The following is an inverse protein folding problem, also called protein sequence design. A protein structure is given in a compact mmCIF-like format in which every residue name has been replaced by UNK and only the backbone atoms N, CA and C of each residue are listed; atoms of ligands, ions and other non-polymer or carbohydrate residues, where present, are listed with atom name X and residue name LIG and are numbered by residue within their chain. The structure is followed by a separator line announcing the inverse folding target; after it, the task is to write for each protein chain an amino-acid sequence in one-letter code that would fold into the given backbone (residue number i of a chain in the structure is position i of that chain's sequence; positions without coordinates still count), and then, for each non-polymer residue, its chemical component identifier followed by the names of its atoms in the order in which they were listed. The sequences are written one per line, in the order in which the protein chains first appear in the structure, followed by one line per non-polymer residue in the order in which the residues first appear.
data_IF_207189983938
#
_entry.id   IF_207189983938
#
_cell.length_a   1.000
_cell.length_b   1.000
_cell.length_c   1.000
_cell.angle_alpha   90.00
_cell.angle_beta   90.00
_cell.angle_gamma   90.00
#
_symmetry.space_group_name_H-M   'P 1'
#
loop_
_entity.id
_entity.type
_entity.pdbx_description
1 polymer ?
#
# COMPACT_ATOMS: atom_id res chain seq x y z
N UNK A 1 -24.39 -9.06 -13.07
CA UNK A 1 -23.70 -8.21 -13.66
C UNK A 1 -22.99 -8.04 -12.81
N UNK A 2 -21.88 -7.82 -13.59
CA UNK A 2 -20.25 -7.68 -12.81
C UNK A 2 -20.45 -5.97 -12.23
N UNK A 3 -20.29 -6.39 -11.31
CA UNK A 3 -19.85 -5.04 -10.07
C UNK A 3 -18.92 -3.98 -10.74
N UNK A 4 -17.61 -4.80 -10.71
CA UNK A 4 -16.53 -4.19 -11.66
C UNK A 4 -16.50 -4.61 -12.94
N UNK A 5 -16.53 -3.78 -13.66
CA UNK A 5 -16.47 -4.04 -15.21
C UNK A 5 -14.29 -4.73 -15.50
N UNK A 6 -13.60 -4.23 -14.54
CA UNK A 6 -12.20 -4.73 -14.72
C UNK A 6 -12.46 -6.28 -14.27
N UNK A 7 -13.42 -6.54 -13.53
CA UNK A 7 -13.32 -8.12 -13.39
C UNK A 7 -12.32 -8.22 -11.92
N UNK A 8 -11.65 -6.98 -11.27
CA UNK A 8 -10.91 -7.38 -10.07
C UNK A 8 -12.26 -7.07 -8.83
N UNK A 9 -11.12 -7.59 -7.56
CA UNK A 9 -11.48 -7.05 -6.65
C UNK A 9 -11.28 -6.20 -5.60
N UNK A 10 -10.84 -5.79 -5.02
CA UNK A 10 -12.42 -5.41 -3.96
C UNK A 10 -13.20 -4.34 -4.63
N UNK A 11 -14.40 -4.28 -4.22
CA UNK A 11 -15.70 -3.70 -4.88
C UNK A 11 -16.11 -3.07 -3.34
N UNK A 12 -16.23 -1.69 -3.33
CA UNK A 12 -17.31 -1.11 -1.99
C UNK A 12 -18.96 -1.32 -2.84
N UNK A 13 -20.02 -1.25 -2.11
CA UNK A 13 -21.24 -1.13 -2.31
C UNK A 13 -21.50 -0.52 -1.16
N UNK A 14 -21.98 0.53 -1.44
CA UNK A 14 -23.02 1.44 -0.81
C UNK A 14 -24.18 1.98 -1.59
N UNK A 15 -25.36 1.58 -0.59
CA UNK A 15 -26.37 1.75 -0.99
C UNK A 15 -26.94 1.47 -2.65
N UNK A 16 -27.11 2.17 -3.76
CA UNK A 16 -27.15 2.05 -4.96
C UNK A 16 -25.98 2.43 -5.45
N UNK A 17 -24.35 2.72 -4.62
CA UNK A 17 -23.31 2.75 -5.69
C UNK A 17 -22.33 1.96 -5.27
N UNK A 18 -22.08 1.96 -6.49
CA UNK A 18 -20.30 0.72 -6.62
C UNK A 18 -19.26 1.23 -7.31
N UNK A 19 -18.57 1.40 -5.89
CA UNK A 19 -16.82 2.25 -5.99
C UNK A 19 -16.13 0.36 -6.01
N UNK A 20 -14.79 0.92 -7.01
CA UNK A 20 -14.09 0.16 -7.95
C UNK A 20 -12.71 0.61 -7.46
N UNK A 21 -11.85 -0.07 -7.43
CA UNK A 21 -10.09 0.34 -7.54
C UNK A 21 -9.70 0.58 -6.00
N UNK A 22 -9.05 -0.22 -5.57
CA UNK A 22 -8.56 0.02 -3.46
C UNK A 22 -8.40 0.93 -3.29
N UNK A 23 -7.56 2.27 -4.39
CA UNK A 23 -7.29 3.80 -4.42
C UNK A 23 -8.50 4.44 -4.16
N UNK A 24 -9.11 4.42 -5.25
CA UNK A 24 -10.70 5.28 -4.70
C UNK A 24 -11.57 4.99 -3.67
N UNK A 25 -11.48 3.47 -3.36
CA UNK A 25 -12.63 2.92 -2.37
C UNK A 25 -12.34 3.49 -1.47
N UNK A 26 -10.98 3.52 -1.26
CA UNK A 26 -10.32 4.54 0.55
C UNK A 26 -10.36 6.25 0.02
N UNK A 27 -10.00 7.21 -0.93
CA UNK A 27 -10.67 8.37 -0.93
C UNK A 27 -12.49 8.40 -0.85
N UNK A 28 -13.17 7.62 -1.02
CA UNK A 28 -14.62 7.44 -0.81
C UNK A 28 -15.08 7.67 0.57
N UNK A 29 -13.79 6.35 1.31
CA UNK A 29 -14.37 6.37 2.68
C UNK A 29 -13.77 7.67 3.48
N UNK A 30 -12.48 7.85 3.34
CA UNK A 30 -11.98 9.22 3.47
C UNK A 30 -13.26 10.58 3.57
N UNK A 31 -13.54 10.48 2.55
CA UNK A 31 -14.72 11.45 2.23
C UNK A 31 -16.49 11.73 3.17
N UNK A 32 -16.05 10.22 3.32
CA UNK A 32 -17.75 9.66 3.50
C UNK A 32 -17.46 10.02 4.92
N UNK A 33 -16.48 9.43 5.67
CA UNK A 33 -16.09 9.45 6.89
C UNK A 33 -14.99 10.47 7.77
N UNK A 34 -15.32 11.70 7.63
CA UNK A 34 -14.23 12.73 7.77
C UNK A 34 -13.87 12.98 9.34
N UNK A 35 -14.90 12.08 10.31
CA UNK A 35 -14.54 12.26 12.08
C UNK A 35 -12.92 10.90 11.77
N UNK A 36 -12.78 10.07 10.94
CA UNK A 36 -11.57 9.84 10.73
C UNK A 36 -10.62 10.03 9.59
N UNK A 37 -9.94 10.76 10.10
CA UNK A 37 -9.05 11.85 8.94
C UNK A 37 -7.66 10.83 8.61
N UNK A 38 -7.51 10.10 7.66
CA UNK A 38 -6.32 9.16 7.23
C UNK A 38 -5.48 10.03 6.11
N UNK A 39 -5.54 11.09 5.42
CA UNK A 39 -5.04 11.73 4.98
C UNK A 39 -4.48 13.28 5.29
N UNK A 40 -3.44 13.95 5.49
CA UNK A 40 -2.78 14.78 5.72
C UNK A 40 -3.30 16.33 5.54
N UNK A 41 -3.74 17.16 6.04
CA UNK A 41 -4.68 18.72 6.11
C UNK A 41 -3.31 19.28 5.08
N UNK A 42 -2.46 19.58 5.44
CA UNK A 42 -1.43 19.58 4.61
C UNK A 42 -1.35 19.70 3.20
N UNK A 43 -1.63 21.08 2.49
CA UNK A 43 -1.59 20.19 0.95
C UNK A 43 -0.35 19.22 0.50
N UNK A 44 0.87 19.46 0.86
CA UNK A 44 2.39 19.27 0.38
C UNK A 44 2.28 17.54 1.19
N UNK A 45 2.13 17.57 2.58
CA UNK A 45 1.74 16.33 2.97
C UNK A 45 0.89 15.38 2.18
N UNK A 46 0.03 16.34 2.14
CA UNK A 46 -1.49 15.37 1.19
C UNK A 46 -0.92 14.57 -0.09
N UNK A 47 -0.13 15.35 -0.60
CA UNK A 47 0.55 15.65 -2.31
C UNK A 47 1.09 14.32 -2.26
N UNK A 48 2.22 13.93 -1.38
CA UNK A 48 3.33 13.00 -0.74
C UNK A 48 2.43 11.71 -0.45
N UNK A 49 1.18 11.75 0.11
CA UNK A 49 0.59 10.70 0.25
C UNK A 49 0.12 10.19 -0.66
N UNK A 50 -0.63 10.94 -1.47
CA UNK A 50 -0.90 10.57 -3.28
C UNK A 50 0.13 10.07 -4.16
N UNK A 51 1.56 10.56 -3.84
CA UNK A 51 2.62 9.83 -4.59
C UNK A 51 3.50 8.84 -4.37
N UNK A 52 2.84 8.58 -3.31
CA UNK A 52 3.50 7.16 -2.82
C UNK A 52 2.64 5.99 -2.42
N UNK A 53 1.13 6.52 -2.41
CA UNK A 53 0.00 5.50 -2.90
C UNK A 53 0.27 5.15 -4.49
N UNK A 54 0.39 6.08 -5.06
CA UNK A 54 0.67 5.78 -6.56
C UNK A 54 1.82 5.13 -7.15
N UNK A 55 2.51 4.93 -6.52
CA UNK A 55 4.14 4.29 -6.43
C UNK A 55 4.39 3.19 -5.60
N UNK A 56 3.17 2.84 -4.68
CA UNK A 56 2.81 1.22 -4.03
C UNK A 56 1.99 0.54 -5.19
N UNK A 57 0.62 1.56 -5.96
CA UNK A 57 -0.03 0.65 -6.72
C UNK A 57 0.46 0.37 -8.66
N UNK A 58 0.90 1.21 -8.85
CA UNK A 58 2.00 1.35 -10.30
C UNK A 58 3.21 0.56 -10.48
N UNK A 59 4.17 0.66 -9.61
CA UNK A 59 5.56 0.36 -9.44
C UNK A 59 5.45 -1.25 -8.62
N UNK A 60 4.93 -1.25 -6.89
CA UNK A 60 5.43 -2.30 -6.44
C UNK A 60 4.50 -3.10 -6.33
N UNK A 61 3.33 -2.81 -6.34
CA UNK A 61 2.08 -3.88 -6.37
C UNK A 61 1.98 -4.79 -7.48
N UNK A 62 2.32 -3.78 -9.22
CA UNK A 62 2.78 -4.42 -10.46
C UNK A 62 3.75 -5.59 -10.53
N UNK A 63 4.54 -4.99 -9.91
CA UNK A 63 5.59 -5.68 -9.71
C UNK A 63 5.50 -7.33 -9.21
N UNK A 64 5.17 -7.57 -8.06
CA UNK A 64 4.93 -7.96 -7.13
C UNK A 64 3.51 -9.02 -7.60
N UNK A 65 2.82 -8.25 -8.44
CA UNK A 65 1.59 -9.14 -8.80
C UNK A 65 2.07 -9.79 -9.82
N UNK A 66 3.24 -9.57 -11.12
CA UNK A 66 3.92 -10.26 -11.81
C UNK A 66 4.57 -11.85 -11.13
N UNK A 67 4.98 -11.35 -10.36
CA UNK A 67 5.81 -12.68 -9.31
C UNK A 67 4.60 -13.53 -9.33
N UNK A 68 3.66 -13.18 -8.66
CA UNK A 68 2.48 -14.20 -7.57
C UNK A 68 1.78 -14.70 -9.27
N UNK A 69 1.82 -14.80 -10.56
CA UNK A 69 1.51 -15.05 -11.41
C UNK A 69 2.40 -15.87 -12.09
N UNK A 70 3.34 -15.95 -12.12
CA UNK A 70 4.41 -16.65 -12.62
C UNK A 70 4.82 -15.94 -13.81
N UNK A 71 4.68 -14.74 -14.23
CA UNK A 71 5.38 -14.02 -14.61
C UNK A 71 6.46 -13.15 -14.50
N UNK A 72 7.33 -13.08 -16.23
CA UNK A 72 8.56 -12.39 -16.01
C UNK A 72 9.47 -12.50 -14.48
N UNK A 73 9.40 -13.61 -14.16
CA UNK A 73 9.38 -13.80 -12.08
C UNK A 73 10.71 -12.79 -12.20
N UNK A 74 11.90 -13.01 -12.74
CA UNK A 74 13.32 -12.77 -12.21
C UNK A 74 13.47 -11.01 -12.38
N UNK A 75 13.08 -10.56 -13.13
CA UNK A 75 12.86 -9.38 -13.69
C UNK A 75 12.15 -8.56 -12.98
N UNK A 76 11.12 -9.31 -12.44
CA UNK A 76 10.15 -9.02 -11.41
C UNK A 76 11.05 -8.73 -10.28
N UNK A 77 11.45 -9.60 -9.43
CA UNK A 77 12.11 -9.57 -8.31
C UNK A 77 13.09 -8.51 -8.02
N UNK A 78 14.21 -8.54 -9.40
CA UNK A 78 14.92 -7.62 -9.22
C UNK A 78 14.21 -6.15 -9.31
N UNK A 79 12.99 -5.52 -10.03
CA UNK A 79 12.17 -4.30 -9.64
C UNK A 79 11.97 -4.19 -8.50
N UNK A 80 11.61 -5.57 -7.91
CA UNK A 80 10.97 -5.60 -6.58
C UNK A 80 11.96 -5.04 -5.57
N UNK A 81 13.39 -5.53 -5.78
CA UNK A 81 14.30 -5.12 -4.83
C UNK A 81 14.83 -3.61 -5.03
N UNK A 82 14.61 -3.32 -5.98
CA UNK A 82 14.82 -1.86 -6.76
C UNK A 82 14.14 -0.91 -5.35
N UNK A 83 12.41 -1.10 -6.05
CA UNK A 83 11.68 -0.47 -4.84
C UNK A 83 11.88 -0.55 -3.76
N UNK A 84 12.16 -1.46 -2.77
CA UNK A 84 12.16 -1.68 -1.76
C UNK A 84 13.46 -1.10 -0.97
N UNK A 85 14.64 -0.89 -2.07
CA UNK A 85 15.53 0.38 -1.37
C UNK A 85 15.37 1.54 -1.68
N UNK A 86 14.37 1.82 -2.97
CA UNK A 86 13.65 3.32 -3.00
C UNK A 86 13.31 3.76 -1.02
N UNK A 87 12.06 2.86 -0.64
CA UNK A 87 11.49 2.99 0.53
C UNK A 87 12.40 3.29 1.47
N UNK A 88 12.95 2.19 1.95
CA UNK A 88 13.85 2.15 2.89
C UNK A 88 15.00 3.32 2.96
N UNK A 89 15.02 4.46 1.64
CA UNK A 89 15.78 5.73 1.24
C UNK A 89 14.86 6.52 1.83
N UNK A 90 13.33 6.69 1.33
CA UNK A 90 12.49 7.34 2.13
C UNK A 90 12.10 7.19 3.42
N UNK A 91 12.11 6.00 4.42
CA UNK A 91 12.01 5.75 5.67
C UNK A 91 13.11 6.36 6.57
N UNK A 92 14.27 6.64 5.88
CA UNK A 92 15.59 6.75 6.75
C UNK A 92 15.29 7.87 7.53
N UNK A 93 14.98 8.71 7.58
CA UNK A 93 14.12 10.08 8.84
C UNK A 93 13.01 10.03 9.11
N UNK A 94 11.75 8.96 8.73
CA UNK A 94 10.51 9.36 9.07
C UNK A 94 10.20 8.34 9.47
N UNK A 95 8.73 8.38 10.68
CA UNK A 95 8.54 7.18 10.98
C UNK A 95 6.88 7.12 9.91
N UNK A 96 6.30 8.00 9.23
CA UNK A 96 5.36 7.22 8.23
C UNK A 96 5.66 8.21 6.95
N UNK A 97 5.17 7.54 5.74
CA UNK A 97 5.71 8.12 4.33
C UNK A 97 5.25 9.70 4.00
N UNK A 98 3.84 10.18 5.14
CA UNK A 98 3.48 11.55 4.73
C UNK A 98 3.44 12.15 6.23
N UNK A 99 4.00 11.89 7.02
CA UNK A 99 4.52 12.77 8.27
C UNK A 99 4.15 11.91 9.31
N UNK A 100 2.87 11.83 9.10
CA UNK A 100 1.81 11.33 9.80
C UNK A 100 0.95 9.89 9.49
N UNK A 101 0.56 8.99 10.44
CA UNK A 101 -0.16 7.77 9.95
C UNK A 101 -0.96 8.05 9.04
N UNK A 102 -1.01 7.58 7.95
CA UNK A 102 -2.16 7.73 6.67
C UNK A 102 -2.50 6.20 5.87
N UNK A 103 -3.32 7.51 5.24
CA UNK A 103 -3.88 6.45 3.78
C UNK A 103 -2.49 5.30 2.92
N UNK A 104 -1.42 6.59 2.66
CA UNK A 104 -0.28 6.29 2.22
C UNK A 104 0.94 5.07 2.84
N UNK A 105 1.04 4.70 4.68
CA UNK A 105 1.02 3.72 5.25
C UNK A 105 0.29 2.38 4.98
N UNK A 106 -1.58 2.51 5.09
CA UNK A 106 -2.26 1.40 4.87
C UNK A 106 -2.00 0.99 3.63
N UNK A 107 -1.46 1.48 2.29
CA UNK A 107 -1.75 0.68 0.79
C UNK A 107 -0.48 0.00 0.95
N UNK A 108 0.79 0.30 1.93
CA UNK A 108 1.58 -1.36 1.89
C UNK A 108 1.11 -2.38 2.77
N UNK A 109 0.09 -2.53 3.80
CA UNK A 109 0.34 -3.51 4.35
C UNK A 109 -0.34 -4.40 3.79
N UNK A 110 -1.31 -4.71 3.22
CA UNK A 110 -1.10 -6.09 1.97
C UNK A 110 -0.16 -6.59 1.55
N UNK A 111 0.54 -5.55 1.08
CA UNK A 111 2.05 -6.33 0.41
C UNK A 111 2.92 -7.15 1.51
N UNK A 112 2.99 -6.36 2.73
CA UNK A 112 3.94 -6.79 3.88
C UNK A 112 3.34 -8.01 4.45
N UNK A 113 2.00 -8.09 4.29
CA UNK A 113 1.38 -9.58 5.22
C UNK A 113 1.70 -10.50 4.23
N UNK A 114 1.97 -10.49 2.94
CA UNK A 114 2.51 -11.45 1.59
C UNK A 114 3.30 -11.43 1.31
N UNK A 115 4.93 -11.06 1.89
CA UNK A 115 6.10 -11.31 1.39
C UNK A 115 6.49 -12.94 0.79
N UNK A 116 6.09 -13.56 1.42
CA UNK A 116 6.48 -14.91 1.07
C UNK A 116 5.63 -15.26 -0.61
N UNK A 117 4.43 -15.03 -0.73
CA UNK A 117 3.28 -14.93 -2.03
C UNK A 117 4.29 -14.12 -3.21
N UNK A 118 4.95 -13.27 -2.55
CA UNK A 118 5.86 -12.39 -3.74
C UNK A 118 7.39 -12.75 -3.80
N UNK A 119 7.69 -14.16 -3.32
CA UNK A 119 9.29 -14.68 -3.05
C UNK A 119 10.09 -13.39 -2.69
N UNK A 120 9.61 -12.85 -1.74
CA UNK A 120 10.83 -11.43 -1.32
C UNK A 120 10.48 -11.76 0.26
N UNK A 121 11.73 -10.74 0.77
CA UNK A 121 12.13 -10.55 2.36
C UNK A 121 12.53 -9.32 2.63
N UNK A 122 12.02 -8.69 4.03
CA UNK A 122 12.63 -7.42 4.38
C UNK A 122 13.55 -7.51 5.54
N UNK A 123 14.75 -7.64 5.09
CA UNK A 123 15.64 -8.30 6.10
C UNK A 123 16.98 -6.84 6.94
N UNK A 124 17.67 -7.06 7.79
CA UNK A 124 18.79 -6.24 8.31
C UNK A 124 19.39 -5.52 7.44
N UNK A 125 19.32 -5.31 6.18
CA UNK A 125 20.03 -4.91 4.65
C UNK A 125 19.16 -3.42 4.81
N UNK A 126 17.52 -3.60 5.06
CA UNK A 126 16.52 -2.71 4.51
C UNK A 126 16.30 -1.82 5.98
N UNK A 127 16.98 -1.58 6.94
CA UNK A 127 16.59 -1.34 8.20
C UNK A 127 15.60 -0.29 8.88
N UNK A 128 15.41 0.39 8.00
CA UNK A 128 14.45 1.91 7.86
C UNK A 128 12.90 1.09 7.52
N UNK A 129 12.61 0.42 6.13
CA UNK A 129 11.98 0.00 5.29
C UNK A 129 11.73 -0.81 6.47
N UNK A 130 12.35 -2.30 7.10
CA UNK A 130 11.59 -3.16 7.93
C UNK A 130 11.50 -2.52 9.21
N UNK A 131 11.44 -1.34 10.08
CA UNK A 131 11.94 -0.91 11.57
C UNK A 131 10.08 0.07 10.73
N UNK A 132 9.47 0.42 9.61
CA UNK A 132 8.02 0.95 9.50
C UNK A 132 7.45 -0.38 9.00
N UNK A 133 7.47 -1.32 8.46
CA UNK A 133 6.98 -2.86 8.08
C UNK A 133 6.38 -3.21 9.62
N UNK A 134 7.58 -3.45 10.14
CA UNK A 134 7.18 -3.77 11.76
C UNK A 134 6.36 -3.20 12.06
N UNK A 135 6.16 -1.81 12.35
CA UNK A 135 5.55 -0.85 13.26
C UNK A 135 3.89 -0.63 12.45
N UNK A 136 3.90 -0.92 11.22
CA UNK A 136 2.46 -1.04 10.47
C UNK A 136 1.64 -2.28 10.85
N UNK A 137 2.72 -3.73 10.80
CA UNK A 137 2.10 -4.76 11.22
C UNK A 137 1.81 -5.25 12.49
N UNK A 138 2.53 -4.69 13.94
CA UNK A 138 2.35 -4.66 14.96
C UNK A 138 0.69 -3.92 15.76
N UNK A 139 0.05 -3.11 14.45
CA UNK A 139 -0.91 -2.15 14.79
C UNK A 139 -2.10 -3.09 14.85
N UNK A 140 -3.19 -3.18 16.40
CA UNK A 140 -4.07 -3.81 16.86
C UNK A 140 -5.11 -3.85 15.65
N UNK A 141 -5.50 -3.08 14.80
CA UNK A 141 -6.47 -3.42 13.63
C UNK A 141 -6.01 -4.47 12.23
N UNK A 142 -4.03 -4.08 12.08
CA UNK A 142 -4.02 -5.20 11.05
C UNK A 142 -3.92 -6.60 11.87
N UNK A 143 -3.36 -6.93 13.13
CA UNK A 143 -2.96 -7.82 13.67
C UNK A 143 -4.48 -8.52 13.79
N UNK A 144 -5.81 -7.90 14.19
CA UNK A 144 -7.13 -8.68 14.24
C UNK A 144 -8.00 -8.63 12.25
N UNK A 145 -7.05 -8.05 11.41
CA UNK A 145 -7.49 -8.85 10.03
C UNK A 145 -7.03 -10.29 9.64
N UNK A 146 -7.54 -11.13 9.55
CA UNK A 146 -7.23 -12.46 9.42
C UNK A 146 -6.85 -12.88 7.42
#
# INVERSE_FOLDING_TARGET
MELNPYGKVPVLVDGEGVIYESAIINEYLEEKYPQIQLMPSDPIQRSRARIWIDYCNTRLQAAAGNIAHDHEVEKSKERVRGYLETLNQEMRDRQYIAGEYSLADITYIPFFCRLQRYQTTIGDDLPHLKAWMERLLDRPVVRATP
#
